data_IF_078126342768
#
_entry.id   IF_078126342768
#
_cell.length_a   1.000
_cell.length_b   1.000
_cell.length_c   1.000
_cell.angle_alpha   90.00
_cell.angle_beta   90.00
_cell.angle_gamma   90.00
#
_symmetry.space_group_name_H-M   'P 1'
#
loop_
_entity.id
_entity.type
_entity.pdbx_description
1 polymer ?
#
# COMPACT_ATOMS: atom_id res chain seq x y z
N UNK A 1 -19.53 8.37 9.61
CA UNK A 1 -18.48 8.94 9.33
C UNK A 1 -18.02 7.88 8.35
N UNK A 2 -17.50 8.83 7.29
CA UNK A 2 -17.38 7.54 5.99
C UNK A 2 -15.86 7.29 5.88
N UNK A 3 -14.98 6.30 5.49
CA UNK A 3 -13.61 6.23 5.45
C UNK A 3 -13.45 5.84 3.56
N UNK A 4 -12.58 6.71 3.15
CA UNK A 4 -11.90 5.79 1.80
C UNK A 4 -10.66 5.34 1.97
N UNK A 5 -9.95 4.40 1.74
CA UNK A 5 -8.80 3.35 1.90
C UNK A 5 -8.38 3.55 0.82
N UNK A 6 -7.03 4.09 0.06
CA UNK A 6 -6.18 3.30 -0.63
C UNK A 6 -5.59 2.31 -0.33
N UNK A 7 -6.14 1.21 -1.46
CA UNK A 7 -6.10 -0.23 -1.36
C UNK A 7 -5.79 -0.83 -3.07
N UNK A 8 -4.35 -1.63 -2.21
CA UNK A 8 -4.03 -2.24 -3.73
C UNK A 8 -4.26 -3.99 -4.09
N UNK A 9 -4.94 -4.31 -2.51
CA UNK A 9 -4.81 -6.20 -2.55
C UNK A 9 -4.01 -6.32 -1.85
N UNK A 10 -2.76 -5.91 -1.30
CA UNK A 10 -1.62 -6.21 -0.69
C UNK A 10 -1.91 -6.41 0.52
N UNK A 11 -0.91 -6.81 1.22
CA UNK A 11 -1.16 -7.57 2.86
C UNK A 11 -1.20 -6.13 3.64
N UNK A 12 -0.80 -4.86 3.68
CA UNK A 12 -0.51 -4.05 4.41
C UNK A 12 -2.04 -3.38 4.23
N UNK A 13 -2.28 -2.65 2.96
CA UNK A 13 -3.72 -2.39 2.26
C UNK A 13 -4.56 -2.83 2.62
N UNK A 14 -4.38 -4.54 2.67
CA UNK A 14 -6.00 -5.13 3.08
C UNK A 14 -5.91 -5.17 4.62
N UNK A 15 -5.22 -4.97 5.58
CA UNK A 15 -4.71 -5.10 7.12
C UNK A 15 -5.49 -3.54 7.21
N UNK A 16 -5.01 -2.44 6.67
CA UNK A 16 -5.71 -1.07 6.87
C UNK A 16 -6.94 -0.93 6.72
N UNK A 17 -7.66 -1.80 5.19
CA UNK A 17 -9.08 -1.86 5.46
C UNK A 17 -9.59 -2.86 5.98
N UNK A 18 -9.52 -3.68 6.88
CA UNK A 18 -9.99 -4.60 7.94
C UNK A 18 -9.95 -3.48 8.96
N UNK A 19 -8.95 -2.68 9.60
CA UNK A 19 -8.99 -1.85 10.51
C UNK A 19 -10.02 -0.43 10.36
N UNK A 20 -9.89 -0.37 9.00
CA UNK A 20 -11.20 0.97 8.67
C UNK A 20 -12.72 -0.03 8.40
N UNK A 21 -13.14 -1.37 8.53
CA UNK A 21 -14.64 -1.87 8.66
C UNK A 21 -14.82 -2.09 10.01
N UNK A 22 -13.49 -2.59 11.27
CA UNK A 22 -14.05 -2.97 12.35
C UNK A 22 -14.36 -1.60 12.88
N UNK A 23 -13.75 -0.35 13.18
CA UNK A 23 -13.88 0.95 13.42
C UNK A 23 -15.43 1.35 12.55
N UNK A 24 -16.27 1.36 11.39
CA UNK A 24 -17.13 1.99 10.92
C UNK A 24 -17.86 0.89 10.43
N UNK A 25 -17.81 -0.07 10.14
CA UNK A 25 -18.90 -0.95 9.19
C UNK A 25 -18.59 -0.66 8.06
N UNK A 26 -18.61 -1.75 7.20
CA UNK A 26 -18.41 -1.97 5.75
C UNK A 26 -19.10 -0.99 5.09
N UNK A 27 -20.87 -0.77 5.53
CA UNK A 27 -21.55 0.23 4.15
C UNK A 27 -20.70 1.59 4.70
N UNK A 28 -19.79 2.04 5.30
CA UNK A 28 -19.46 3.23 6.09
C UNK A 28 -18.02 3.67 5.33
N UNK A 29 -16.93 2.34 4.27
CA UNK A 29 -15.71 2.21 3.87
C UNK A 29 -16.41 2.36 2.28
N UNK A 30 -14.96 2.82 1.48
CA UNK A 30 -14.93 2.49 0.38
C UNK A 30 -13.46 2.35 0.01
N UNK A 31 -13.08 1.53 -0.38
CA UNK A 31 -11.95 1.11 -1.25
C UNK A 31 -11.71 1.68 -2.47
N UNK A 32 -10.45 2.43 -2.55
CA UNK A 32 -9.55 3.27 -4.03
C UNK A 32 -8.60 2.50 -4.34
N UNK A 33 -8.98 1.60 -5.50
CA UNK A 33 -7.57 1.14 -6.45
C UNK A 33 -6.76 1.87 -7.18
N UNK A 34 -5.77 2.62 -7.08
CA UNK A 34 -5.11 2.78 -8.47
C UNK A 34 -4.42 1.95 -9.63
N UNK A 35 -4.78 2.39 -10.60
CA UNK A 35 -3.74 1.71 -11.64
C UNK A 35 -2.81 3.17 -11.76
N UNK A 36 -1.16 2.95 -12.00
CA UNK A 36 -0.61 3.74 -12.13
C UNK A 36 0.59 2.95 -13.43
N UNK A 37 0.24 1.99 -13.65
CA UNK A 37 1.20 1.42 -14.61
C UNK A 37 2.16 0.14 -14.84
N UNK A 38 1.53 -0.68 -13.09
CA UNK A 38 2.60 -1.75 -12.65
C UNK A 38 2.40 -3.07 -13.59
N UNK A 39 3.28 -3.90 -13.41
CA UNK A 39 3.92 -4.31 -14.30
C UNK A 39 2.42 -5.83 -14.32
N UNK A 40 1.87 -5.53 -13.14
CA UNK A 40 0.97 -7.00 -12.96
C UNK A 40 -0.46 -6.70 -13.21
N UNK A 41 -1.18 -7.41 -13.56
CA UNK A 41 -2.82 -7.13 -12.81
C UNK A 41 -3.09 -8.04 -11.94
N UNK A 42 -2.45 -8.95 -11.24
CA UNK A 42 -2.60 -9.46 -10.22
C UNK A 42 -3.30 -8.94 -8.65
N UNK A 43 -2.96 -7.85 -8.49
CA UNK A 43 -3.28 -6.58 -7.36
C UNK A 43 -4.60 -6.38 -7.50
N UNK A 44 -5.31 -6.20 -8.62
CA UNK A 44 -6.29 -6.00 -8.87
C UNK A 44 -7.20 -6.89 -8.86
N UNK A 45 -6.81 -8.34 -9.34
CA UNK A 45 -7.52 -9.28 -8.73
C UNK A 45 -7.87 -9.36 -7.72
N UNK A 46 -6.89 -9.48 -6.41
CA UNK A 46 -6.82 -9.29 -5.16
C UNK A 46 -7.56 -8.61 -4.90
N UNK A 47 -7.65 -7.26 -5.09
CA UNK A 47 -8.31 -6.21 -4.47
C UNK A 47 -9.50 -6.32 -4.80
N UNK A 48 -10.45 -6.56 -6.00
CA UNK A 48 -11.52 -7.21 -6.28
C UNK A 48 -12.22 -8.45 -5.57
N UNK A 49 -11.62 -9.41 -5.34
CA UNK A 49 -11.75 -10.51 -4.44
C UNK A 49 -12.64 -10.01 -3.00
N UNK A 50 -11.05 -9.70 -2.54
CA UNK A 50 -11.40 -8.97 -0.90
C UNK A 50 -12.21 -8.15 -1.20
N UNK A 51 -12.71 -7.18 -1.61
CA UNK A 51 -13.73 -5.78 -1.48
C UNK A 51 -15.13 -6.66 -1.83
N UNK A 52 -15.00 -8.15 -2.19
CA UNK A 52 -16.04 -8.77 -2.60
C UNK A 52 -16.05 -9.43 -1.01
N UNK A 53 -15.29 -10.15 -0.57
CA UNK A 53 -15.33 -10.60 0.68
C UNK A 53 -16.11 -9.90 2.04
N UNK A 54 -15.64 -8.63 1.85
CA UNK A 54 -16.19 -7.68 2.71
C UNK A 54 -17.21 -6.82 2.69
N UNK A 55 -17.70 -6.90 1.20
CA UNK A 55 -18.68 -5.92 0.74
C UNK A 55 -18.50 -4.65 1.00
N UNK A 56 -17.38 -4.70 0.58
CA UNK A 56 -17.35 -2.33 0.38
C UNK A 56 -17.38 -2.15 -1.19
N UNK A 57 -17.87 -1.21 -0.97
CA UNK A 57 -18.03 -0.22 -2.64
C UNK A 57 -16.23 -0.21 -2.90
N UNK A 58 -15.78 -0.35 -3.89
CA UNK A 58 -14.37 -0.19 -4.48
C UNK A 58 -14.59 0.61 -5.43
N UNK A 59 -13.73 1.34 -5.75
CA UNK A 59 -13.41 2.40 -6.39
C UNK A 59 -12.05 2.53 -7.52
N UNK A 60 -11.89 2.64 -8.69
CA UNK A 60 -10.84 2.88 -9.25
C UNK A 60 -10.39 3.86 -9.99
N UNK A 61 -9.00 4.03 -10.00
CA UNK A 61 -8.54 5.14 -10.36
C UNK A 61 -7.43 5.00 -11.49
N UNK A 62 -7.27 5.24 -12.85
CA UNK A 62 -6.19 5.64 -13.62
C UNK A 62 -5.31 6.75 -14.25
N UNK A 63 -4.38 6.76 -13.48
CA UNK A 63 -2.98 7.25 -13.03
C UNK A 63 -1.47 7.12 -14.05
N UNK A 64 -1.74 6.10 -14.72
CA UNK A 64 -0.68 5.18 -16.13
C UNK A 64 -0.04 6.66 -16.20
N UNK A 65 -0.73 7.58 -16.95
CA UNK A 65 -0.57 8.73 -17.77
C UNK A 65 0.73 9.47 -17.24
N UNK A 66 1.18 9.64 -15.79
CA UNK A 66 1.50 10.43 -14.99
C UNK A 66 2.91 9.79 -15.18
N UNK A 67 2.99 8.55 -14.68
CA UNK A 67 4.10 7.72 -14.57
C UNK A 67 4.84 7.20 -15.91
N UNK A 68 4.17 7.34 -17.08
CA UNK A 68 5.12 7.14 -18.04
C UNK A 68 6.60 7.73 -18.76
N UNK A 69 7.12 8.74 -17.77
CA UNK A 69 8.16 9.72 -17.88
C UNK A 69 8.99 8.71 -16.96
N UNK A 70 8.89 7.69 -16.29
CA UNK A 70 9.29 7.09 -14.80
C UNK A 70 10.14 5.86 -15.48
N UNK A 71 11.20 5.23 -14.99
CA UNK A 71 12.05 4.40 -15.28
C UNK A 71 12.25 3.17 -14.53
N UNK A 72 11.15 3.80 -13.28
CA UNK A 72 11.18 2.82 -12.17
C UNK A 72 10.58 1.23 -12.67
N UNK A 73 11.67 0.36 -11.97
CA UNK A 73 11.65 -1.43 -12.12
C UNK A 73 10.23 -2.04 -11.76
N UNK A 74 9.11 -1.28 -11.44
CA UNK A 74 7.61 -1.34 -11.18
C UNK A 74 6.65 -1.14 -12.45
N UNK A 75 6.90 -0.45 -12.99
CA UNK A 75 6.44 0.43 -14.44
C UNK A 75 6.50 -0.83 -15.66
N UNK A 76 5.12 -0.93 -16.09
CA UNK A 76 5.20 -2.36 -17.38
C UNK A 76 6.29 -1.74 -18.66
N UNK A 77 6.39 -0.48 -18.75
CA UNK A 77 7.30 -0.20 -19.90
C UNK A 77 9.07 0.23 -19.35
N UNK A 78 9.26 -0.31 -18.31
CA UNK A 78 10.74 0.03 -17.51
C UNK A 78 11.35 -1.22 -17.90
N UNK A 79 12.21 -0.64 -18.62
CA UNK A 79 13.56 -2.43 -18.79
C UNK A 79 14.38 -2.40 -17.36
N UNK A 80 14.17 -2.02 -16.12
CA UNK A 80 15.05 -2.08 -14.94
C UNK A 80 14.35 -3.65 -14.76
N UNK A 81 14.93 -4.07 -14.04
CA UNK A 81 14.77 -5.14 -13.17
C UNK A 81 14.54 -5.41 -12.13
N UNK A 82 13.29 -6.25 -11.37
CA UNK A 82 13.13 -5.73 -9.94
C UNK A 82 14.04 -6.74 -9.17
N UNK A 83 14.93 -5.90 -8.44
CA UNK A 83 15.88 -6.93 -7.44
C UNK A 83 15.13 -7.91 -6.72
N UNK A 84 15.80 -8.78 -6.68
CA UNK A 84 15.78 -10.38 -5.77
C UNK A 84 16.26 -9.74 -4.43
N UNK A 85 16.30 -9.19 -3.71
CA UNK A 85 17.08 -9.05 -2.15
C UNK A 85 15.78 -7.91 -1.63
N UNK A 86 16.15 -8.14 -0.09
CA UNK A 86 14.79 -7.65 0.82
C UNK A 86 15.08 -6.56 0.79
N UNK A 87 14.41 -5.20 1.33
CA UNK A 87 14.89 -4.00 1.66
C UNK A 87 16.12 -3.71 2.00
N UNK A 88 16.24 -4.36 3.60
CA UNK A 88 17.27 -4.33 4.13
C UNK A 88 18.73 -4.24 3.47
N UNK A 89 18.65 -5.48 2.31
CA UNK A 89 19.95 -5.88 1.67
C UNK A 89 19.64 -4.64 0.82
N UNK A 90 18.77 -4.11 -0.09
CA UNK A 90 19.26 -3.16 -1.14
C UNK A 90 19.69 -1.82 -0.53
N UNK A 91 19.13 -0.84 0.69
CA UNK A 91 19.78 0.15 1.52
C UNK A 91 20.99 0.06 1.68
N UNK A 92 21.71 -1.06 2.36
CA UNK A 92 23.03 -1.39 3.00
C UNK A 92 23.78 -1.30 1.37
N UNK A 93 23.49 -1.82 -0.02
CA UNK A 93 24.06 -1.64 -1.12
C UNK A 93 24.27 -0.07 -1.42
N UNK A 94 23.32 0.59 -1.29
CA UNK A 94 22.77 2.29 -1.77
C UNK A 94 24.36 2.64 -0.66
N UNK A 95 24.92 3.68 -1.07
CA UNK A 95 26.11 4.39 -0.60
C UNK A 95 25.92 5.53 -0.05
N UNK A 96 24.53 5.95 -0.88
CA UNK A 96 24.09 7.29 -0.62
C UNK A 96 22.55 6.46 -0.27
N UNK A 97 21.90 8.27 0.26
CA UNK A 97 20.93 8.29 0.96
C UNK A 97 19.35 8.02 -0.12
N UNK A 98 19.22 7.65 -1.58
CA UNK A 98 18.72 7.75 -2.31
C UNK A 98 17.99 6.13 -2.30
N UNK A 99 16.21 6.60 -2.71
CA UNK A 99 15.30 5.87 -3.09
C UNK A 99 15.85 4.36 -3.47
N UNK A 100 15.57 3.33 -3.51
CA UNK A 100 15.67 2.13 -4.28
C UNK A 100 15.21 2.15 -5.60
N UNK A 101 15.04 1.38 -6.61
CA UNK A 101 14.68 1.29 -7.49
C UNK A 101 13.30 0.99 -8.33
N UNK A 102 12.37 0.37 -7.05
CA UNK A 102 11.08 0.14 -7.00
C UNK A 102 10.55 1.15 -6.65
N UNK A 103 11.43 2.46 -6.30
CA UNK A 103 10.60 3.23 -5.86
C UNK A 103 9.77 4.25 -7.20
N UNK A 104 8.55 4.52 -7.10
CA UNK A 104 7.53 5.50 -8.18
C UNK A 104 8.08 6.82 -7.66
N UNK A 105 8.33 7.54 -8.40
CA UNK A 105 8.67 8.98 -7.74
C UNK A 105 7.03 10.07 -7.26
N UNK A 106 6.97 9.77 -5.48
CA UNK A 106 6.19 10.43 -5.32
C UNK A 106 4.84 9.98 -5.54
N UNK A 107 5.07 8.87 -5.71
CA UNK A 107 3.53 8.03 -5.68
C UNK A 107 2.55 8.16 -4.94
N UNK A 108 3.18 7.98 -3.65
CA UNK A 108 1.91 8.54 -2.44
C UNK A 108 1.91 9.66 -2.35
N UNK A 109 2.27 11.03 -2.30
CA UNK A 109 2.07 12.18 -2.56
C UNK A 109 0.94 12.32 -3.96
N UNK A 110 0.90 11.77 -4.67
CA UNK A 110 -0.41 11.73 -5.91
C UNK A 110 -1.19 10.99 -5.15
N UNK A 111 -1.16 9.84 -4.87
CA UNK A 111 -2.72 8.69 -4.43
C UNK A 111 -3.38 9.66 -3.07
N UNK A 112 -2.79 10.23 -2.31
CA UNK A 112 -3.27 10.83 -1.39
C UNK A 112 -4.16 11.94 -1.68
N UNK A 113 -3.58 12.64 -2.73
CA UNK A 113 -3.95 13.69 -3.01
C UNK A 113 -5.33 13.79 -4.09
N UNK A 114 -4.98 12.38 -4.99
CA UNK A 114 -6.48 11.96 -5.57
C UNK A 114 -7.66 11.51 -5.16
N UNK A 115 -6.96 10.64 -3.92
CA UNK A 115 -8.23 10.42 -3.44
C UNK A 115 -8.30 11.49 -2.16
N UNK A 116 -7.92 12.59 -1.98
CA UNK A 116 -8.14 13.33 -1.19
C UNK A 116 -9.63 14.04 -1.86
N UNK A 117 -9.52 14.57 -3.11
CA UNK A 117 -10.23 15.10 -4.28
C UNK A 117 -11.64 13.86 -3.85
N UNK A 118 -11.74 12.48 -4.58
CA UNK A 118 -12.60 11.50 -4.48
C UNK A 118 -13.60 11.82 -2.95
N UNK A 119 -12.42 11.26 -1.57
CA UNK A 119 -13.34 11.41 -0.75
C UNK A 119 -14.46 12.61 -0.14
N UNK A 120 -13.65 13.67 -0.74
CA UNK A 120 -14.61 14.77 -0.17
C UNK A 120 -15.82 14.53 -0.66
N UNK A 121 -15.47 14.21 -2.41
CA UNK A 121 -16.83 14.45 -3.53
C UNK A 121 -17.84 12.80 -2.99
N UNK A 122 -17.34 12.74 -2.00
CA UNK A 122 -18.26 11.14 -1.72
C UNK A 122 -18.74 11.08 -0.43
N UNK A 123 -18.22 11.94 0.46
CA UNK A 123 -18.51 12.64 1.91
C UNK A 123 -18.01 12.01 2.40
N UNK A 124 -16.41 11.57 2.49
CA UNK A 124 -15.43 10.82 3.40
C UNK A 124 -15.10 11.75 4.19
N UNK A 125 -14.68 11.89 5.22
CA UNK A 125 -13.92 12.32 6.60
C UNK A 125 -12.78 11.75 6.81
N UNK A 126 -12.58 11.11 6.25
CA UNK A 126 -10.64 10.13 6.60
C UNK A 126 -10.23 9.42 5.54
N UNK A 127 -9.02 9.39 5.42
CA UNK A 127 -8.09 8.74 4.26
C UNK A 127 -7.49 7.60 5.02
N UNK A 128 -7.44 6.25 4.84
CA UNK A 128 -6.58 5.48 5.47
C UNK A 128 -5.40 5.01 4.45
N UNK A 129 -4.45 4.96 4.23
CA UNK A 129 -3.32 4.08 3.94
C UNK A 129 -2.33 3.47 4.28
N UNK A 130 -1.58 2.40 4.03
CA UNK A 130 -0.58 1.66 4.89
C UNK A 130 0.58 1.69 4.85
N UNK A 131 1.10 3.03 4.85
CA UNK A 131 2.28 3.01 4.60
C UNK A 131 2.98 2.85 5.97
N UNK A 132 4.32 2.22 5.83
CA UNK A 132 4.73 1.47 7.48
C UNK A 132 6.16 2.11 7.81
N UNK A 133 6.73 1.78 9.05
CA UNK A 133 7.98 1.94 9.10
C UNK A 133 9.39 1.32 8.10
N UNK A 134 9.06 0.28 7.87
CA UNK A 134 9.81 -0.51 7.00
C UNK A 134 10.12 0.05 5.84
N UNK A 135 9.09 0.64 5.24
CA UNK A 135 9.31 0.95 3.93
C UNK A 135 9.98 2.46 4.00
N UNK A 136 10.12 3.33 5.50
CA UNK A 136 10.78 4.33 5.15
C UNK A 136 11.96 4.18 5.38
N UNK A 137 12.54 2.96 5.79
CA UNK A 137 13.62 2.56 6.56
C UNK A 137 14.71 3.38 5.55
N UNK A 138 16.09 4.25 6.25
CA UNK A 138 17.01 3.96 4.94
C UNK A 138 16.42 4.95 3.41
N UNK A 139 15.50 6.03 3.96
CA UNK A 139 15.21 6.24 2.44
C UNK A 139 14.35 5.48 1.84
N UNK A 140 14.04 4.33 1.87
CA UNK A 140 13.69 3.23 0.61
C UNK A 140 12.44 4.23 -0.12
N UNK A 141 11.84 4.35 0.77
CA UNK A 141 10.64 5.18 -0.06
C UNK A 141 10.12 6.19 0.73
N UNK A 142 10.78 7.73 0.89
CA UNK A 142 10.85 8.71 1.54
C UNK A 142 9.14 9.05 1.52
N UNK A 143 8.18 9.10 0.76
CA UNK A 143 6.85 8.78 0.94
C UNK A 143 5.65 8.34 1.53
N UNK A 144 6.65 7.25 2.56
CA UNK A 144 6.02 6.21 3.68
C UNK A 144 6.58 6.68 4.87
N UNK A 145 7.07 7.88 5.20
CA UNK A 145 7.95 8.24 5.86
C UNK A 145 6.64 9.22 7.23
N UNK A 146 7.13 8.81 8.47
CA UNK A 146 6.23 9.86 9.34
C UNK A 146 6.45 11.18 8.93
N UNK A 147 7.09 11.66 8.78
CA UNK A 147 7.19 13.58 8.37
C UNK A 147 6.43 13.62 7.14
N UNK A 148 6.38 12.41 6.27
CA UNK A 148 6.07 12.87 4.84
C UNK A 148 4.41 12.85 5.38
N UNK A 149 3.62 12.28 5.57
CA UNK A 149 2.49 11.57 6.52
C UNK A 149 2.07 12.91 7.06
N UNK A 150 2.89 13.43 7.86
CA UNK A 150 2.05 14.38 8.73
C UNK A 150 2.14 15.45 7.83
N UNK A 151 2.87 16.02 6.88
CA UNK A 151 3.24 17.05 6.02
C UNK A 151 1.49 17.12 4.86
N UNK A 152 1.54 15.93 4.58
CA UNK A 152 0.41 15.25 3.69
C UNK A 152 -1.02 15.51 4.28
N UNK A 153 -0.80 15.67 5.81
CA UNK A 153 -2.21 15.24 6.07
C UNK A 153 -2.24 16.61 7.04
N UNK A 154 -1.40 17.81 6.89
CA UNK A 154 -1.73 18.88 6.90
C UNK A 154 -1.94 19.74 5.27
N UNK A 155 -1.91 19.58 4.45
CA UNK A 155 -1.93 19.84 3.26
C UNK A 155 -3.36 19.79 3.27
N UNK A 156 -3.48 18.46 3.18
CA UNK A 156 -5.05 17.72 2.96
C UNK A 156 -6.29 18.37 3.73
N UNK A 157 -5.68 18.32 4.96
CA UNK A 157 -7.02 19.07 6.40
C UNK A 157 -6.92 20.87 6.16
N UNK A 158 -5.75 21.56 5.79
CA UNK A 158 -6.20 22.70 5.19
C UNK A 158 -6.98 23.11 4.02
N UNK A 159 -6.47 22.11 2.67
CA UNK A 159 -7.11 22.33 1.25
C UNK A 159 -8.05 21.89 1.76
N UNK A 160 -9.14 20.50 2.38
CA UNK A 160 -10.65 20.56 2.38
C UNK A 160 -10.99 21.42 3.59
N UNK A 161 -10.72 22.41 3.76
CA UNK A 161 -11.31 23.38 4.81
C UNK A 161 -11.82 22.65 6.17
N UNK A 162 -10.91 21.82 6.47
CA UNK A 162 -10.79 21.28 7.76
C UNK A 162 -11.61 20.08 7.76
N UNK A 163 -12.21 19.28 6.80
CA UNK A 163 -13.06 18.26 6.51
C UNK A 163 -12.63 16.60 6.44
N UNK A 164 -11.57 16.63 6.05
CA UNK A 164 -10.63 15.53 5.96
C UNK A 164 -8.90 15.33 6.61
N UNK A 165 -8.56 14.08 6.73
CA UNK A 165 -7.31 14.05 7.41
C UNK A 165 -7.13 12.32 7.12
N UNK A 166 -5.93 12.74 7.04
CA UNK A 166 -5.27 11.01 6.63
C UNK A 166 -5.36 10.13 7.42
N UNK A 167 -5.12 8.86 8.00
CA UNK A 167 -4.62 7.85 9.00
C UNK A 167 -4.14 7.05 8.63
N UNK A 168 -2.52 6.91 8.84
CA UNK A 168 -1.38 6.21 8.65
C UNK A 168 -1.76 4.72 9.82
N UNK A 169 -2.29 4.14 9.66
CA UNK A 169 -2.30 3.26 10.99
C UNK A 169 -0.69 2.43 11.49
N UNK A 170 -0.03 2.44 10.56
CA UNK A 170 1.40 1.71 10.38
C UNK A 170 2.25 2.31 10.28
N UNK A 171 2.74 3.72 10.43
CA UNK A 171 3.57 3.80 9.93
C UNK A 171 4.62 4.37 11.15
N UNK A 172 4.40 3.60 12.39
CA UNK A 172 5.25 3.81 13.31
C UNK A 172 5.50 1.64 13.70
N UNK A 173 4.56 1.09 12.66
CA UNK A 173 4.81 -0.45 12.54
C UNK A 173 5.60 -0.86 11.79
N UNK A 174 6.62 -2.26 12.31
CA UNK A 174 6.75 -3.13 10.81
C UNK A 174 5.73 -4.10 10.63
N UNK A 175 6.45 -4.67 9.70
CA UNK A 175 5.28 -4.89 8.86
C UNK A 175 5.28 -6.62 9.54
N UNK A 176 5.93 -7.33 10.63
CA UNK A 176 5.44 -8.25 11.81
C UNK A 176 4.20 -7.71 12.44
N UNK A 177 4.53 -6.67 12.73
CA UNK A 177 2.60 -5.92 13.77
C UNK A 177 1.94 -5.93 12.88
N UNK A 178 1.73 -5.67 11.79
CA UNK A 178 0.44 -5.47 10.90
C UNK A 178 -0.01 -6.47 10.23
N UNK A 179 1.22 -7.81 10.02
CA UNK A 179 0.37 -9.49 10.22
C UNK A 179 -0.36 -9.38 11.56
N UNK A 180 0.18 -9.22 12.66
CA UNK A 180 -0.36 -9.47 13.84
C UNK A 180 -1.84 -8.82 14.44
N UNK A 181 -1.42 -7.70 13.54
CA UNK A 181 -3.21 -7.10 13.81
C UNK A 181 -4.10 -7.35 12.62
N UNK A 182 -3.56 -8.14 11.72
CA UNK A 182 -4.42 -8.60 11.05
C UNK A 182 -4.75 -9.95 11.04
N UNK A 183 -3.67 -10.73 11.36
CA UNK A 183 -4.19 -11.90 11.94
C UNK A 183 -5.68 -11.71 13.59
N UNK A 184 -5.59 -10.57 14.03
CA UNK A 184 -6.45 -10.39 15.29
C UNK A 184 -7.81 -10.04 14.43
N UNK A 185 -7.58 -9.85 13.03
CA UNK A 185 -9.01 -9.08 12.76
C UNK A 185 -9.48 -9.79 11.38
N UNK A 186 -8.84 -11.25 11.37
CA UNK A 186 -9.22 -12.67 10.74
C UNK A 186 -8.83 -11.88 8.95
N UNK A 187 -7.60 -10.98 8.86
CA UNK A 187 -7.51 -10.41 7.20
C UNK A 187 -7.07 -11.93 6.76
N UNK A 188 -8.13 -12.50 5.49
CA UNK A 188 -7.75 -13.27 4.33
C UNK A 188 -6.93 -13.11 3.85
N UNK A 189 -5.54 -13.51 4.33
CA UNK A 189 -4.34 -12.71 3.90
C UNK A 189 -3.82 -14.10 2.50
N UNK A 190 -4.69 -14.99 2.53
CA UNK A 190 -4.62 -16.08 1.34
C UNK A 190 -5.21 -15.22 -0.06
N UNK A 191 -6.03 -14.32 0.15
CA UNK A 191 -6.52 -13.73 -0.61
C UNK A 191 -5.42 -12.61 -1.47
N UNK A 192 -4.99 -12.06 -0.64
CA UNK A 192 -3.73 -10.96 -1.11
C UNK A 192 -2.84 -11.05 -2.08
N UNK A 193 -2.48 -10.22 -2.42
CA UNK A 193 -0.97 -9.78 -3.26
C UNK A 193 -0.27 -9.16 -3.26
N UNK A 194 0.98 -9.55 -3.27
CA UNK A 194 2.21 -8.37 -2.81
C UNK A 194 3.26 -8.63 -3.84
N UNK A 195 3.65 -9.82 -4.37
CA UNK A 195 4.64 -10.02 -5.27
C UNK A 195 4.24 -9.34 -6.58
N UNK A 196 6.03 -8.64 -7.10
CA UNK A 196 6.35 -7.57 -7.91
C UNK A 196 6.33 -8.39 -9.58
N UNK A 197 6.69 -9.55 -9.30
CA UNK A 197 6.77 -10.49 -10.53
C UNK A 197 5.99 -11.24 -11.06
N UNK A 198 5.58 -10.85 -12.32
CA UNK A 198 4.65 -11.45 -13.70
C UNK A 198 3.98 -13.25 -12.94
N UNK A 199 3.20 -13.75 -12.54
CA UNK A 199 2.81 -15.58 -12.46
C UNK A 199 1.65 -15.64 -11.75
N UNK A 200 1.39 -16.68 -11.76
CA UNK A 200 0.10 -17.63 -11.25
C UNK A 200 0.64 -17.33 -9.16
N UNK A 201 1.62 -17.50 -9.13
CA UNK A 201 2.11 -18.03 -7.91
C UNK A 201 3.04 -16.42 -7.41
N UNK A 202 3.04 -16.07 -6.09
CA UNK A 202 4.13 -15.45 -6.11
C UNK A 202 6.02 -16.33 -6.00
N UNK A 203 6.40 -15.40 -6.35
CA UNK A 203 7.97 -15.54 -6.77
C UNK A 203 9.21 -16.83 -6.01
N UNK A 204 8.34 -15.79 -4.18
CA UNK A 204 8.85 -16.03 -3.45
C UNK A 204 10.71 -15.30 -3.24
N UNK A 205 11.03 -14.66 -4.03
CA UNK A 205 12.15 -13.90 -4.17
C UNK A 205 12.12 -12.35 -4.29
N UNK A 206 11.30 -11.78 -4.79
CA UNK A 206 11.92 -10.33 -4.67
C UNK A 206 11.52 -9.94 -3.42
N UNK A 207 12.34 -9.15 -3.31
CA UNK A 207 12.43 -7.97 -1.70
C UNK A 207 10.65 -8.08 -0.82
N UNK A 208 9.30 -7.89 -1.23
CA UNK A 208 7.91 -8.17 -0.74
C UNK A 208 7.78 -9.63 -0.55
N UNK A 209 8.14 -10.12 -1.33
CA UNK A 209 7.73 -11.78 -1.17
C UNK A 209 8.72 -12.29 0.04
N UNK A 210 10.19 -11.76 0.01
CA UNK A 210 11.02 -12.28 1.35
C UNK A 210 10.60 -11.53 2.64
N UNK A 211 10.08 -10.60 2.87
CA UNK A 211 9.68 -9.33 3.93
C UNK A 211 8.14 -9.83 4.67
N UNK A 212 7.55 -10.03 3.47
CA UNK A 212 6.26 -10.84 3.64
C UNK A 212 6.56 -12.54 4.48
N UNK A 213 7.14 -13.43 3.79
CA UNK A 213 7.53 -14.39 4.28
C UNK A 213 7.99 -14.05 6.00
N UNK A 214 9.04 -13.44 6.04
CA UNK A 214 9.54 -13.01 7.00
C UNK A 214 8.56 -12.42 8.32
N UNK A 215 7.85 -11.54 7.93
CA UNK A 215 6.84 -10.95 9.22
C UNK A 215 5.64 -12.23 9.44
N UNK A 216 4.96 -12.96 8.88
CA UNK A 216 5.15 -13.99 8.93
C UNK A 216 5.33 -14.94 9.85
N UNK A 217 6.71 -15.30 9.86
CA UNK A 217 7.36 -16.33 10.40
C UNK A 217 7.83 -15.49 11.59
N UNK A 218 7.65 -14.34 11.64
CA UNK A 218 8.20 -13.32 12.92
C UNK A 218 6.49 -13.67 13.53
N UNK A 219 5.86 -14.20 13.46
CA UNK A 219 4.60 -14.48 14.20
C UNK A 219 4.24 -15.69 14.25
N UNK A 220 5.33 -16.85 13.67
CA UNK A 220 5.01 -18.21 14.55
C UNK A 220 4.22 -18.92 13.11
N UNK A 221 3.73 -18.31 12.07
CA UNK A 221 2.86 -19.16 11.40
C UNK A 221 3.31 -19.25 9.40
N UNK A 222 3.33 -19.97 8.78
CA UNK A 222 3.62 -19.44 7.14
C UNK A 222 2.36 -19.52 7.10
N UNK A 223 3.07 -18.16 5.88
CA UNK A 223 2.35 -17.02 4.96
C UNK A 223 1.57 -18.52 3.96
N UNK A 224 0.02 -17.81 4.20
CA UNK A 224 -1.29 -18.28 3.58
C UNK A 224 -1.14 -18.49 2.24
N UNK A 225 -0.40 -17.54 1.20
CA UNK A 225 -0.29 -16.44 0.28
C UNK A 225 1.00 -17.42 -0.64
N UNK A 226 1.70 -18.24 0.01
CA UNK A 226 3.07 -18.86 -0.40
C UNK A 226 3.30 -20.30 -0.52
#
# INVERSE_FOLDING_TARGET
MKALVLFSGGLDSTTALALAIAKYGAPNVLALSISYGQKHAKEIEAAIAITKHYQVEHLFLDLEKIFTYSDCSLLSHSREEIPEKSYAEQIKQTKEEKPVSTYVPFRNGLFLSSAASLAISKGCSIIYYGAHADDAAGFAYPDCSFVFNEAMNSAIWEGSGHQLKIEAPFVHSTKADIVKIGLDLDVPYELTWSCYEVGDKPCGKCGTCIDRAAAFAANGIKDPAL
#
